data_IF_979396151774
#
_entry.id   IF_979396151774
#
_cell.length_a   1.000
_cell.length_b   1.000
_cell.length_c   1.000
_cell.angle_alpha   90.00
_cell.angle_beta   90.00
_cell.angle_gamma   90.00
#
_symmetry.space_group_name_H-M   'P 1'
#
loop_
_entity.id
_entity.type
_entity.pdbx_description
1 polymer ?
#
# COMPACT_ATOMS: atom_id res chain seq x y z
N UNK A 1 6.66 -11.84 -8.25
CA UNK A 1 8.10 -12.29 -8.72
C UNK A 1 8.62 -10.84 -9.21
N UNK A 2 9.43 -10.44 -8.20
CA UNK A 2 10.53 -9.02 -8.06
C UNK A 2 11.48 -9.72 -9.63
N UNK A 3 11.16 -8.78 -10.69
CA UNK A 3 12.14 -8.74 -11.83
C UNK A 3 13.48 -8.20 -11.50
N UNK A 4 14.30 -8.74 -11.62
CA UNK A 4 15.94 -8.64 -11.89
C UNK A 4 16.13 -7.50 -12.28
N UNK A 5 16.03 -6.98 -13.37
CA UNK A 5 15.98 -5.49 -13.84
C UNK A 5 15.19 -4.63 -12.85
N UNK A 6 14.10 -4.77 -11.85
CA UNK A 6 13.94 -3.88 -11.17
C UNK A 6 14.62 -3.88 -9.42
N UNK A 7 15.01 -5.08 -9.33
CA UNK A 7 16.15 -5.32 -8.20
C UNK A 7 17.44 -4.66 -8.51
N UNK A 8 17.82 -4.60 -10.12
CA UNK A 8 18.75 -3.53 -10.46
C UNK A 8 18.79 -2.10 -10.30
N UNK A 9 17.75 -1.80 -10.60
CA UNK A 9 17.15 -0.06 -10.63
C UNK A 9 17.15 0.24 -8.90
N UNK A 10 17.19 -0.53 -8.03
CA UNK A 10 16.67 -0.25 -6.39
C UNK A 10 18.68 -0.82 -6.23
N UNK A 11 19.47 -1.06 -6.52
CA UNK A 11 21.10 -0.34 -6.65
C UNK A 11 20.82 0.90 -6.87
N UNK A 12 20.15 1.53 -7.70
CA UNK A 12 20.73 2.95 -8.43
C UNK A 12 20.51 3.97 -7.41
N UNK A 13 19.29 3.38 -6.37
CA UNK A 13 19.19 4.69 -5.36
C UNK A 13 19.37 4.66 -3.96
N UNK A 14 20.30 4.62 -3.59
CA UNK A 14 20.88 4.69 -2.06
C UNK A 14 19.59 5.42 -1.06
N UNK A 15 18.53 4.74 -0.82
CA UNK A 15 17.62 4.57 0.51
C UNK A 15 17.73 4.27 1.69
N UNK A 16 19.31 4.18 1.87
CA UNK A 16 19.34 3.66 3.52
C UNK A 16 18.89 4.29 4.97
N UNK A 17 18.94 5.93 4.26
CA UNK A 17 18.64 6.64 5.32
C UNK A 17 16.95 6.71 5.24
N UNK A 18 15.97 6.70 4.71
CA UNK A 18 14.68 6.43 4.40
C UNK A 18 14.61 5.03 4.69
N UNK A 19 14.83 3.60 4.61
CA UNK A 19 14.95 2.08 4.98
C UNK A 19 14.61 2.36 6.72
N UNK A 20 16.24 2.81 7.15
CA UNK A 20 16.45 3.24 8.51
C UNK A 20 15.64 3.54 9.27
N UNK A 21 14.68 4.65 8.62
CA UNK A 21 13.18 5.69 9.07
C UNK A 21 12.30 4.78 9.12
N UNK A 22 12.29 3.60 7.90
CA UNK A 22 10.66 2.93 8.02
C UNK A 22 11.23 2.03 9.36
N UNK A 23 12.28 1.21 9.49
CA UNK A 23 12.67 0.42 10.35
C UNK A 23 12.43 1.02 11.63
N UNK A 24 13.03 2.17 11.90
CA UNK A 24 12.66 2.52 13.29
C UNK A 24 11.06 2.96 14.08
N UNK A 25 9.97 3.14 12.55
CA UNK A 25 8.84 3.73 12.76
C UNK A 25 7.94 2.06 12.90
N UNK A 26 8.63 0.84 12.31
CA UNK A 26 8.28 -0.20 12.73
C UNK A 26 8.51 -0.80 13.74
N UNK A 27 9.31 -0.46 14.66
CA UNK A 27 10.23 -0.57 15.96
C UNK A 27 9.78 0.08 17.39
N UNK A 28 9.08 1.08 16.76
CA UNK A 28 8.41 2.67 17.62
C UNK A 28 6.78 2.26 17.43
N UNK A 29 6.51 1.87 19.09
CA UNK A 29 5.17 2.13 18.78
C UNK A 29 4.29 3.72 19.15
N UNK A 30 5.26 4.64 19.11
CA UNK A 30 4.91 5.95 19.23
C UNK A 30 3.77 6.33 17.75
N UNK A 31 4.66 5.52 16.70
CA UNK A 31 4.34 6.28 15.02
C UNK A 31 3.28 4.77 14.62
N UNK A 32 2.59 5.61 14.03
CA UNK A 32 1.61 4.72 12.99
C UNK A 32 1.75 4.62 11.49
N UNK A 33 1.89 6.13 11.00
CA UNK A 33 2.15 5.98 9.98
C UNK A 33 3.37 6.87 9.25
N UNK A 34 3.74 6.48 8.13
CA UNK A 34 5.38 6.69 7.96
C UNK A 34 4.32 7.63 6.49
N UNK A 35 4.83 8.76 6.25
CA UNK A 35 5.01 9.70 4.81
C UNK A 35 6.02 9.46 3.64
N UNK A 36 5.87 8.90 3.03
CA UNK A 36 7.58 9.06 1.89
C UNK A 36 6.83 10.23 1.09
N UNK A 37 7.54 10.78 0.73
CA UNK A 37 6.82 12.26 -0.16
C UNK A 37 7.86 12.39 -1.40
N UNK A 38 7.40 13.14 -2.33
CA UNK A 38 8.44 14.17 -3.33
C UNK A 38 7.88 13.56 -4.89
N UNK A 39 8.79 14.45 -5.88
CA UNK A 39 8.28 14.04 -7.12
C UNK A 39 8.40 12.70 -8.08
N UNK A 40 7.23 12.53 -9.19
CA UNK A 40 7.26 11.79 -9.93
C UNK A 40 8.60 11.56 -10.56
N UNK A 41 9.37 10.62 -10.10
CA UNK A 41 10.30 9.33 -10.48
C UNK A 41 11.77 10.30 -9.62
N UNK A 42 11.35 9.93 -8.40
CA UNK A 42 12.62 10.31 -7.65
C UNK A 42 12.58 8.95 -6.65
N UNK A 43 12.25 7.98 -6.88
CA UNK A 43 12.69 6.82 -6.72
C UNK A 43 11.35 6.03 -5.55
N UNK A 44 10.25 6.35 -5.53
CA UNK A 44 9.27 6.25 -4.84
C UNK A 44 8.57 4.35 -4.82
N UNK A 45 8.99 4.51 -6.02
CA UNK A 45 8.17 2.50 -6.36
C UNK A 45 9.34 2.05 -5.69
N UNK A 46 10.91 2.29 -5.97
CA UNK A 46 11.69 1.54 -5.79
C UNK A 46 12.50 1.42 -4.08
N UNK A 47 12.42 2.67 -3.48
CA UNK A 47 11.77 2.43 -2.20
C UNK A 47 10.91 1.51 -1.64
N UNK A 48 9.83 1.48 -2.42
CA UNK A 48 8.36 0.53 -2.03
C UNK A 48 8.95 -0.63 -1.81
N UNK A 49 9.48 -1.22 -3.21
CA UNK A 49 9.39 -2.64 -3.41
C UNK A 49 10.77 -2.81 -2.27
N UNK A 50 12.06 -2.08 -1.69
CA UNK A 50 13.04 -2.27 -1.08
C UNK A 50 12.28 -2.71 0.31
N UNK A 51 10.99 -1.81 0.74
CA UNK A 51 10.29 -1.97 2.29
C UNK A 51 9.74 -3.51 1.96
N UNK A 52 8.87 -3.83 0.99
CA UNK A 52 8.33 -5.41 0.92
C UNK A 52 9.75 -6.35 1.08
N UNK A 53 10.52 -5.72 -0.04
CA UNK A 53 12.02 -6.87 0.81
C UNK A 53 12.49 -6.91 2.18
N UNK A 54 12.38 -5.81 2.80
CA UNK A 54 12.82 -5.63 4.06
C UNK A 54 11.61 -6.72 4.77
N UNK A 55 10.09 -6.30 4.46
CA UNK A 55 9.11 -6.96 5.34
C UNK A 55 9.32 -7.95 5.63
N UNK A 56 9.48 -8.88 4.27
CA UNK A 56 9.15 -10.04 3.30
C UNK A 56 10.16 -11.11 3.81
N UNK A 57 11.08 -10.70 3.21
CA UNK A 57 12.67 -11.60 3.23
C UNK A 57 13.55 -11.51 4.48
N UNK A 58 13.20 -9.95 5.04
CA UNK A 58 15.02 -9.67 6.43
C UNK A 58 14.06 -9.59 7.84
N UNK A 59 12.61 -9.00 7.90
CA UNK A 59 12.03 -8.86 9.02
C UNK A 59 10.79 -9.62 9.69
N UNK A 60 10.84 -10.81 8.35
CA UNK A 60 9.37 -11.80 7.97
C UNK A 60 8.30 -11.12 8.49
N UNK A 61 7.88 -10.18 8.72
CA UNK A 61 6.48 -9.36 8.91
C UNK A 61 5.18 -9.79 7.93
N UNK A 62 4.28 -9.39 8.08
CA UNK A 62 3.12 -9.73 7.40
C UNK A 62 2.62 -8.16 6.99
N UNK A 63 2.86 -7.95 5.30
CA UNK A 63 2.29 -6.78 4.50
C UNK A 63 1.52 -6.66 4.13
N UNK A 64 0.81 -5.52 3.66
CA UNK A 64 -0.19 -5.67 2.68
C UNK A 64 0.35 -4.82 1.08
N UNK A 65 0.14 -5.03 0.27
CA UNK A 65 0.18 -3.46 -0.51
C UNK A 65 -0.34 -3.45 -1.76
N UNK A 66 -1.26 -2.17 -1.73
CA UNK A 66 -1.79 -1.33 -2.90
C UNK A 66 -0.54 -0.42 -3.79
N UNK A 67 -1.69 -0.77 -5.14
CA UNK A 67 -0.85 0.44 -5.92
C UNK A 67 -1.93 0.66 -7.15
N UNK A 68 -1.58 1.73 -7.90
CA UNK A 68 -2.85 2.34 -8.35
C UNK A 68 -2.16 1.97 -10.28
N UNK A 69 -2.86 1.54 -11.08
CA UNK A 69 -2.58 1.74 -12.33
C UNK A 69 -3.10 3.15 -13.05
N UNK A 70 -2.71 3.84 -13.73
CA UNK A 70 -2.96 4.45 -14.80
C UNK A 70 -4.77 3.90 -15.51
N UNK A 71 -4.74 2.79 -15.66
CA UNK A 71 -6.06 2.57 -16.86
C UNK A 71 -7.17 1.64 -15.39
N UNK A 72 -7.20 2.01 -14.39
CA UNK A 72 -8.49 1.84 -13.55
C UNK A 72 -8.43 2.44 -12.29
N UNK A 73 -9.82 3.18 -11.81
CA UNK A 73 -10.23 3.75 -10.80
C UNK A 73 -10.49 2.98 -9.50
N UNK A 74 -9.07 2.80 -8.54
CA UNK A 74 -9.26 2.16 -7.57
C UNK A 74 -9.97 2.95 -6.57
N UNK A 75 -11.54 2.26 -5.60
CA UNK A 75 -12.19 2.69 -4.89
C UNK A 75 -11.71 1.89 -3.55
N UNK A 76 -12.07 2.81 -2.70
CA UNK A 76 -12.20 2.28 -1.07
C UNK A 76 -12.37 1.02 -0.99
N UNK A 77 -13.24 -0.06 -1.89
CA UNK A 77 -13.52 -1.25 -1.71
C UNK A 77 -12.22 -2.18 -2.20
N UNK A 78 -11.91 -1.65 -3.31
CA UNK A 78 -10.40 -2.12 -4.02
C UNK A 78 -9.25 -2.23 -3.03
N UNK A 79 -9.19 -1.11 -2.12
CA UNK A 79 -8.06 -1.36 -0.97
C UNK A 79 -8.41 -2.04 -0.37
N UNK A 80 -9.81 -2.43 0.51
CA UNK A 80 -9.92 -3.08 1.48
C UNK A 80 -9.72 -4.59 1.12
N UNK A 81 -9.87 -4.89 -0.18
CA UNK A 81 -10.43 -6.14 -0.88
C UNK A 81 -8.79 -6.60 -1.01
N UNK A 82 -7.78 -6.02 -1.76
CA UNK A 82 -6.83 -5.98 -1.57
C UNK A 82 -5.77 -6.29 -0.31
N UNK A 83 -6.37 -5.57 0.67
CA UNK A 83 -5.40 -5.63 1.83
C UNK A 83 -5.74 -7.31 2.52
N UNK A 84 -7.08 -7.35 2.66
CA UNK A 84 -7.51 -8.66 2.40
C UNK A 84 -6.91 -9.67 2.30
N UNK A 85 -6.93 -9.65 1.06
CA UNK A 85 -6.31 -10.62 0.48
C UNK A 85 -5.04 -11.00 0.32
N UNK A 86 -3.87 -9.88 0.88
CA UNK A 86 -2.90 -10.19 1.03
C UNK A 86 -2.40 -10.77 2.35
N UNK A 87 -3.02 -10.28 3.51
CA UNK A 87 -3.64 -10.50 4.86
C UNK A 87 -3.65 -11.89 4.99
N UNK A 88 -4.88 -12.31 4.37
CA UNK A 88 -5.58 -13.90 4.22
C UNK A 88 -6.88 -13.61 4.47
N UNK A 89 -7.65 -13.99 3.15
CA UNK A 89 -9.03 -13.41 3.44
C UNK A 89 -9.78 -14.81 3.79
N UNK A 90 -9.39 -15.85 4.61
CA UNK A 90 -10.13 -16.55 5.95
C UNK A 90 -10.47 -15.78 6.91
N UNK A 91 -9.56 -14.82 7.26
CA UNK A 91 -9.56 -13.65 8.54
C UNK A 91 -11.13 -12.33 8.06
N UNK A 92 -11.42 -12.46 7.48
CA UNK A 92 -11.93 -11.62 6.89
C UNK A 92 -13.58 -11.70 6.50
N UNK A 93 -13.80 -12.97 7.17
CA UNK A 93 -14.99 -13.54 6.68
C UNK A 93 -16.71 -12.28 6.70
N UNK A 94 -16.47 -11.78 8.22
CA UNK A 94 -17.84 -11.15 8.28
C UNK A 94 -17.53 -9.59 7.19
N UNK A 95 -16.14 -8.90 6.85
CA UNK A 95 -16.22 -8.02 5.73
C UNK A 95 -17.06 -8.71 4.69
N UNK A 96 -16.06 -9.70 4.29
CA UNK A 96 -16.48 -10.83 2.84
C UNK A 96 -18.15 -10.80 2.88
N UNK A 97 -18.57 -11.36 3.64
CA UNK A 97 -20.20 -11.34 3.81
C UNK A 97 -21.19 -10.29 3.74
N UNK A 98 -20.67 -9.13 4.42
CA UNK A 98 -21.00 -7.96 4.21
C UNK A 98 -20.92 -7.18 2.99
N UNK A 99 -19.98 -7.53 2.27
CA UNK A 99 -19.70 -7.03 0.90
C UNK A 99 -20.29 -7.78 -0.19
N UNK A 100 -20.49 -9.40 0.05
CA UNK A 100 -21.03 -9.99 -0.64
C UNK A 100 -23.07 -9.10 -0.87
N UNK A 101 -23.35 -9.02 0.61
CA UNK A 101 -24.64 -8.41 0.88
C UNK A 101 -25.06 -7.42 0.46
N UNK A 102 -23.78 -6.42 -0.44
CA UNK A 102 -24.09 -4.94 -1.24
C UNK A 102 -23.96 -5.41 -2.57
N UNK A 103 -23.24 -6.57 -3.00
CA UNK A 103 -22.70 -6.41 -4.33
C UNK A 103 -23.03 -7.29 -5.15
N UNK A 104 -23.81 -8.42 -4.55
CA UNK A 104 -24.38 -9.13 -5.48
C UNK A 104 -26.17 -9.93 -5.02
N UNK A 105 -26.73 -9.27 -5.91
CA UNK A 105 -28.04 -9.87 -5.75
C UNK A 105 -28.79 -10.98 -4.92
N UNK A 106 -28.22 -12.23 -5.43
CA UNK A 106 -28.93 -13.50 -4.88
C UNK A 106 -28.27 -13.75 -3.87
N UNK A 107 -27.14 -13.00 -3.33
CA UNK A 107 -26.22 -13.27 -1.64
C UNK A 107 -27.64 -12.87 -0.48
N UNK A 108 -27.63 -14.20 0.11
CA UNK A 108 -28.59 -14.24 1.50
C UNK A 108 -27.60 -14.76 2.89
N UNK A 109 -27.56 -13.41 3.46
CA UNK A 109 -26.94 -13.44 4.81
C UNK A 109 -27.42 -14.53 5.73
N UNK A 110 -26.21 -15.67 5.32
CA UNK A 110 -26.80 -16.78 7.16
C UNK A 110 -26.18 -16.45 7.79
N UNK A 111 -26.67 -16.29 8.83
CA UNK A 111 -26.22 -15.82 10.48
C UNK A 111 -26.14 -17.42 11.28
N UNK A 112 -24.97 -17.87 11.37
CA UNK A 112 -24.63 -19.03 12.30
C UNK A 112 -24.67 -19.00 13.76
N UNK A 113 -25.86 -19.22 14.29
CA UNK A 113 -26.24 -18.91 15.41
C UNK A 113 -25.85 -19.60 16.84
N UNK A 114 -24.62 -20.29 16.59
CA UNK A 114 -23.89 -21.43 17.31
C UNK A 114 -23.33 -20.65 18.38
N UNK A 115 -22.98 -19.60 18.52
CA UNK A 115 -21.98 -18.77 20.04
C UNK A 115 -22.50 -17.08 20.48
N UNK A 116 -23.45 -16.72 19.62
CA UNK A 116 -24.17 -15.39 20.22
C UNK A 116 -25.38 -15.24 20.96
N UNK A 117 -24.38 -14.65 22.53
CA UNK A 117 -25.96 -14.25 23.33
C UNK A 117 -26.33 -13.36 22.42
N UNK A 118 -27.63 -13.06 22.34
CA UNK A 118 -28.24 -11.32 22.30
C UNK A 118 -27.98 -10.66 20.94
N UNK A 119 -28.33 -10.94 19.67
CA UNK A 119 -28.23 -10.08 18.89
C UNK A 119 -29.16 -9.15 18.85
N UNK A 120 -28.47 -8.17 18.34
CA UNK A 120 -29.57 -6.62 18.48
C UNK A 120 -29.55 -6.85 17.21
N UNK A 121 -30.31 -6.88 16.38
CA UNK A 121 -30.78 -6.92 15.23
C UNK A 121 -31.28 -5.18 14.67
N UNK A 122 -30.91 -4.68 14.19
CA UNK A 122 -31.08 -2.98 14.34
C UNK A 122 -32.51 -3.09 13.83
N UNK A 123 -33.34 -2.51 13.78
CA UNK A 123 -34.92 -2.11 14.41
C UNK A 123 -35.38 -1.66 13.03
N UNK A 124 -35.24 -2.40 11.74
CA UNK A 124 -35.81 -2.17 10.92
C UNK A 124 -35.46 -3.65 9.48
N UNK A 125 -34.56 -4.45 9.92
CA UNK A 125 -34.54 -5.44 9.16
C UNK A 125 -35.46 -6.54 9.28
N UNK A 126 -36.53 -7.07 8.54
CA UNK A 126 -37.76 -7.91 8.59
C UNK A 126 -36.76 -9.25 7.64
N UNK A 127 -36.11 -9.98 8.73
CA UNK A 127 -36.05 -11.24 8.12
C UNK A 127 -37.16 -12.13 7.95
N UNK A 128 -37.55 -12.38 6.45
CA UNK A 128 -38.42 -13.04 6.53
C UNK A 128 -37.68 -14.33 4.98
N UNK A 129 -37.38 -15.78 5.67
CA UNK A 129 -37.04 -16.92 5.09
C UNK A 129 -35.55 -17.03 5.19
N UNK A 130 -34.94 -17.05 6.83
CA UNK A 130 -33.59 -17.84 6.55
C UNK A 130 -33.40 -19.05 6.59
N UNK A 131 -33.10 -20.13 5.56
CA UNK A 131 -32.59 -21.56 5.25
C UNK A 131 -31.37 -21.59 5.88
N UNK A 132 -31.74 -22.94 7.03
CA UNK A 132 -30.16 -22.98 7.54
C UNK A 132 -29.48 -24.24 6.59
N UNK A 133 -28.59 -23.68 6.06
CA UNK A 133 -27.72 -24.47 5.00
C UNK A 133 -25.98 -24.91 5.62
N UNK A 134 -25.32 -25.70 5.71
CA UNK A 134 -24.37 -25.93 6.07
C UNK A 134 -23.53 -25.59 4.86
N UNK A 135 -22.71 -24.35 5.26
CA UNK A 135 -21.79 -23.93 4.17
C UNK A 135 -20.23 -24.55 3.09
N UNK A 136 -20.68 -24.92 2.00
CA UNK A 136 -19.53 -25.26 1.15
C UNK A 136 -18.79 -24.07 0.77
N UNK A 137 -17.58 -24.10 0.72
CA UNK A 137 -16.16 -22.82 0.84
C UNK A 137 -17.21 -22.73 -0.64
N UNK A 138 -17.18 -21.59 -0.92
CA UNK A 138 -17.26 -20.98 -1.96
C UNK A 138 -16.13 -20.20 -2.58
N UNK A 139 -15.22 -21.27 -3.29
CA UNK A 139 -14.12 -20.33 -4.07
C UNK A 139 -14.23 -19.90 -4.81
N UNK A 140 -14.15 -18.41 -4.75
CA UNK A 140 -14.13 -16.77 -5.58
C UNK A 140 -12.85 -17.19 -6.59
N UNK A 141 -13.74 -17.69 -7.81
CA UNK A 141 -12.98 -16.98 -9.13
C UNK A 141 -13.29 -15.29 -9.12
N UNK A 142 -12.48 -14.25 -9.80
CA UNK A 142 -12.25 -13.46 -9.58
C UNK A 142 -13.08 -12.59 -10.90
N UNK A 143 -14.15 -11.86 -10.31
CA UNK A 143 -14.79 -10.41 -10.85
C UNK A 143 -14.92 -9.65 -10.53
N UNK A 144 -14.52 -8.61 -10.69
CA UNK A 144 -13.81 -7.38 -10.66
C UNK A 144 -15.81 -6.33 -10.53
N UNK A 145 -16.54 -7.32 -10.06
CA UNK A 145 -18.12 -6.36 -9.80
C UNK A 145 -17.76 -5.71 -8.46
N UNK A 146 -17.20 -4.12 -8.61
CA UNK A 146 -18.25 -3.26 -7.58
C UNK A 146 -19.50 -2.43 -7.65
N UNK A 147 -20.38 -2.84 -8.74
CA UNK A 147 -21.83 -2.58 -8.76
C UNK A 147 -22.37 -2.30 -7.95
N UNK A 148 -23.38 -1.45 -7.06
CA UNK A 148 -23.48 -1.85 -5.90
C UNK A 148 -25.39 -2.43 -6.40
N UNK A 149 -25.88 -3.64 -5.53
CA UNK A 149 -27.12 -3.77 -5.94
C UNK A 149 -28.06 -2.80 -6.26
N UNK A 150 -28.63 -3.07 -7.29
CA UNK A 150 -30.14 -2.21 -8.19
C UNK A 150 -31.23 -1.84 -6.74
N UNK A 151 -31.52 -2.98 -5.86
CA UNK A 151 -32.68 -3.30 -4.96
C UNK A 151 -32.67 -2.90 -3.45
N UNK A 152 -31.50 -2.47 -3.30
CA UNK A 152 -31.22 -1.96 -2.35
C UNK A 152 -30.62 -0.44 -2.42
N UNK A 153 -31.76 0.56 -1.48
CA UNK A 153 -31.17 2.05 -2.17
C UNK A 153 -30.75 2.36 -0.58
N UNK A 154 -29.33 1.54 -0.51
CA UNK A 154 -28.09 1.99 0.98
C UNK A 154 -27.10 3.44 -0.06
N UNK A 155 -27.18 4.45 0.45
CA UNK A 155 -26.29 5.67 0.21
C UNK A 155 -25.25 5.31 0.26
N UNK A 156 -24.01 5.78 -0.82
CA UNK A 156 -23.09 5.09 -1.06
C UNK A 156 -21.76 5.38 0.65
N UNK A 157 -22.08 6.61 1.28
CA UNK A 157 -21.63 6.94 2.56
C UNK A 157 -21.64 6.05 3.84
N UNK A 158 -23.02 5.61 3.58
CA UNK A 158 -23.33 4.32 4.47
C UNK A 158 -23.12 2.93 4.36
N UNK A 159 -22.50 2.86 2.95
CA UNK A 159 -22.54 1.24 2.67
C UNK A 159 -20.59 1.32 3.40
N UNK A 160 -20.04 2.64 2.66
CA UNK A 160 -18.20 3.23 3.41
C UNK A 160 -18.30 2.94 4.60
N UNK A 161 -18.97 3.23 5.07
CA UNK A 161 -19.27 3.18 6.71
C UNK A 161 -18.96 1.93 7.29
N UNK A 162 -19.99 1.14 6.81
CA UNK A 162 -20.33 -0.02 7.40
C UNK A 162 -19.14 -1.00 6.89
N UNK A 163 -18.76 -0.53 5.43
CA UNK A 163 -17.63 -1.93 5.45
C UNK A 163 -16.42 -1.64 5.95
N UNK A 164 -16.31 0.07 6.21
CA UNK A 164 -15.11 0.39 6.90
C UNK A 164 -15.27 -0.44 8.46
N UNK A 165 -16.57 0.20 9.06
CA UNK A 165 -15.95 -0.64 10.83
C UNK A 165 -16.16 -2.26 10.91
N UNK A 166 -16.71 -2.67 9.77
CA UNK A 166 -16.93 -4.18 9.71
C UNK A 166 -15.20 -4.44 9.84
N UNK A 167 -14.31 -3.84 8.20
CA UNK A 167 -13.19 -4.31 7.74
C UNK A 167 -11.79 -3.55 9.31
N UNK A 168 -12.13 -2.82 9.88
CA UNK A 168 -11.66 -2.84 11.13
C UNK A 168 -11.68 -3.85 11.97
N UNK A 169 -12.64 -3.91 12.10
CA UNK A 169 -12.65 -4.93 12.81
C UNK A 169 -12.03 -6.70 12.97
N UNK A 170 -12.37 -7.13 11.62
CA UNK A 170 -11.93 -8.20 11.50
C UNK A 170 -10.18 -8.03 11.25
N UNK A 171 -9.57 -6.75 10.61
CA UNK A 171 -8.42 -6.46 10.72
C UNK A 171 -8.06 -6.58 12.24
N UNK A 172 -8.32 -6.27 13.25
CA UNK A 172 -7.97 -5.84 14.47
C UNK A 172 -7.75 -7.38 14.76
N UNK A 173 -9.06 -8.58 14.50
CA UNK A 173 -8.91 -9.84 14.91
C UNK A 173 -8.14 -10.89 14.51
N UNK A 174 -7.58 -10.11 13.27
CA UNK A 174 -6.48 -10.69 12.08
C UNK A 174 -5.00 -10.10 12.48
N UNK A 175 -4.77 -9.38 13.45
CA UNK A 175 -3.46 -8.47 13.48
C UNK A 175 -3.02 -10.01 14.95
N UNK A 176 -3.90 -10.88 15.61
CA UNK A 176 -3.44 -10.77 17.31
C UNK A 176 -1.99 -10.66 17.71
N UNK A 177 -1.12 -11.54 17.65
CA UNK A 177 0.17 -10.97 17.95
C UNK A 177 1.60 -10.55 17.18
N UNK A 178 0.87 -10.21 15.90
CA UNK A 178 1.98 -10.11 14.59
C UNK A 178 1.28 -8.64 14.24
N UNK A 179 3.04 -8.06 13.95
CA UNK A 179 2.70 -6.54 12.87
C UNK A 179 2.23 -6.34 12.07
N UNK A 180 1.72 -5.73 11.45
CA UNK A 180 1.00 -5.88 9.74
C UNK A 180 1.31 -4.52 9.41
N UNK A 181 2.15 -4.47 8.25
CA UNK A 181 2.52 -3.25 7.22
C UNK A 181 1.97 -3.02 6.14
N UNK A 182 1.07 -1.65 6.16
CA UNK A 182 0.25 -1.67 5.10
C UNK A 182 0.77 -0.65 4.27
N UNK A 183 1.47 -0.74 2.78
CA UNK A 183 2.03 -0.33 1.54
C UNK A 183 1.17 0.19 0.87
N UNK A 184 0.90 1.18 0.57
CA UNK A 184 0.14 2.25 -0.41
C UNK A 184 1.21 2.79 -1.06
N UNK A 185 1.08 2.63 -2.26
CA UNK A 185 2.10 3.35 -3.38
C UNK A 185 1.22 3.86 -4.24
N UNK A 186 1.77 5.51 -4.87
CA UNK A 186 0.89 6.11 -5.92
C UNK A 186 -0.53 6.91 -5.30
N UNK A 187 -0.36 7.18 -3.69
CA UNK A 187 -1.62 7.84 -3.31
C UNK A 187 -2.33 8.77 -4.03
N UNK A 188 -0.89 9.62 -4.65
CA UNK A 188 -1.68 11.10 -4.95
C UNK A 188 -3.08 10.53 -6.26
N UNK A 189 -3.45 8.99 -6.60
CA UNK A 189 -3.67 8.70 -8.00
C UNK A 189 -5.23 8.64 -7.34
N UNK A 190 -5.29 8.54 -6.04
CA UNK A 190 -7.17 8.05 -5.64
C UNK A 190 -7.75 9.45 -6.02
N UNK A 191 -9.05 8.92 -5.95
CA UNK A 191 -10.41 9.88 -6.03
C UNK A 191 -10.37 10.78 -4.83
N UNK A 192 -10.87 11.84 -4.75
CA UNK A 192 -11.04 12.41 -3.58
C UNK A 192 -11.50 11.75 -2.55
N UNK A 193 -12.87 11.27 -2.76
CA UNK A 193 -13.33 10.14 -1.58
C UNK A 193 -12.67 9.41 -1.18
N UNK A 194 -11.88 8.51 -1.91
CA UNK A 194 -11.00 7.43 -1.55
C UNK A 194 -10.33 7.75 -0.61
N UNK A 195 -9.36 8.90 -1.16
CA UNK A 195 -8.29 10.20 -0.16
C UNK A 195 -8.82 10.43 1.15
N UNK A 196 -10.34 11.02 0.94
CA UNK A 196 -11.24 11.41 2.36
C UNK A 196 -10.73 10.52 3.36
N UNK A 197 -11.67 9.57 2.81
CA UNK A 197 -11.73 7.88 3.54
C UNK A 197 -10.36 7.24 3.89
N UNK A 198 -9.26 7.22 3.42
CA UNK A 198 -8.56 6.68 3.70
C UNK A 198 -7.87 7.51 5.15
N UNK A 199 -7.90 8.31 4.92
CA UNK A 199 -7.35 9.49 6.75
C UNK A 199 -8.60 9.47 7.47
N UNK A 200 -9.89 9.63 7.11
CA UNK A 200 -10.72 9.84 8.08
C UNK A 200 -11.24 8.93 8.82
N UNK A 201 -11.38 7.88 7.72
CA UNK A 201 -11.86 6.39 7.87
C UNK A 201 -11.22 5.54 8.65
N UNK A 202 -10.17 5.06 7.75
CA UNK A 202 -9.34 4.15 7.48
C UNK A 202 -8.41 3.86 8.96
N UNK A 203 -7.28 4.77 8.43
CA UNK A 203 -6.38 5.13 9.07
C UNK A 203 -6.73 5.64 10.81
N UNK A 204 -7.63 6.77 10.56
CA UNK A 204 -7.96 7.04 12.05
C UNK A 204 -8.69 5.83 12.47
N UNK A 205 -9.58 5.58 11.84
CA UNK A 205 -10.50 4.36 13.13
C UNK A 205 -9.06 2.98 13.47
N UNK A 206 -8.56 2.91 12.44
CA UNK A 206 -7.17 1.81 13.30
C UNK A 206 -6.45 2.90 14.42
N UNK A 207 -6.35 4.10 14.53
CA UNK A 207 -5.58 4.40 15.44
C UNK A 207 -6.96 4.49 16.89
N UNK A 208 -7.80 4.92 16.76
CA UNK A 208 -8.96 4.92 18.02
C UNK A 208 -9.20 3.86 18.31
N UNK A 209 -8.98 2.83 17.56
CA UNK A 209 -9.09 1.05 18.50
C UNK A 209 -7.34 0.63 18.70
N UNK A 210 -6.81 1.62 18.65
CA UNK A 210 -5.68 1.43 19.52
C UNK A 210 -4.59 0.48 18.92
N UNK A 211 -4.93 0.07 17.46
CA UNK A 211 -4.00 -0.82 16.52
C UNK A 211 -2.60 -0.65 16.64
N UNK A 212 -1.93 -0.30 17.63
CA UNK A 212 -0.33 0.04 17.66
C UNK A 212 0.45 -1.19 16.46
N UNK A 213 0.15 -2.10 16.47
CA UNK A 213 0.69 -3.18 15.29
C UNK A 213 0.59 -2.72 14.13
N UNK A 214 -0.65 -2.44 13.22
CA UNK A 214 -0.53 -1.51 12.32
C UNK A 214 0.55 -0.30 11.86
N UNK A 215 1.43 -0.86 10.91
CA UNK A 215 1.66 0.83 10.82
C UNK A 215 1.44 0.76 8.69
N UNK A 216 1.46 2.12 8.83
CA UNK A 216 0.78 2.48 7.28
C UNK A 216 2.21 3.33 6.62
N UNK A 217 2.93 2.64 5.78
CA UNK A 217 3.92 3.53 4.57
C UNK A 217 2.67 4.12 3.26
N UNK A 218 2.49 5.19 3.24
CA UNK A 218 2.25 6.27 1.78
C UNK A 218 3.44 6.74 1.18
N UNK A 219 3.39 5.95 -0.09
CA UNK A 219 4.16 6.76 -0.92
C UNK A 219 3.07 7.92 -1.58
N UNK A 220 3.37 9.39 -1.35
CA UNK A 220 3.15 10.16 -1.86
C UNK A 220 3.61 11.51 -2.69
N UNK A 221 3.20 12.24 -3.56
CA UNK A 221 3.75 13.12 -4.47
C UNK A 221 4.26 14.36 -3.57
N UNK A 222 3.24 15.08 -2.73
CA UNK A 222 3.13 16.02 -1.65
C UNK A 222 2.89 15.46 0.09
N UNK A 223 3.43 15.88 1.06
CA UNK A 223 3.03 15.60 1.98
C UNK A 223 1.34 16.18 2.40
N UNK A 224 0.90 15.37 2.97
CA UNK A 224 -0.57 15.68 3.15
C UNK A 224 -0.96 16.61 4.36
N UNK A 225 -2.03 17.63 4.21
CA UNK A 225 -2.13 18.79 4.95
C UNK A 225 -3.50 18.47 6.17
N UNK A 226 -3.25 17.62 7.18
CA UNK A 226 -3.51 16.69 8.38
C UNK A 226 -3.77 18.11 9.46
N UNK A 227 -5.40 18.49 9.26
CA UNK A 227 -5.61 19.66 10.32
C UNK A 227 -5.54 19.09 11.94
N UNK A 228 -5.65 17.53 12.11
CA UNK A 228 -5.98 16.96 13.27
C UNK A 228 -4.74 16.63 13.81
N UNK A 229 -4.24 17.78 15.25
CA UNK A 229 -3.36 17.55 15.86
C UNK A 229 -2.56 16.16 16.30
N UNK A 230 -3.56 15.40 16.42
CA UNK A 230 -3.76 14.07 17.14
C UNK A 230 -2.88 12.83 15.82
N UNK A 231 -3.51 13.36 14.43
CA UNK A 231 -3.33 12.55 13.44
C UNK A 231 -1.49 13.13 13.42
N UNK A 232 -1.72 14.13 13.78
CA UNK A 232 0.12 14.96 13.09
C UNK A 232 1.35 14.26 14.45
N UNK A 233 1.04 13.88 15.22
CA UNK A 233 1.61 12.90 16.14
C UNK A 233 2.05 11.97 16.12
N UNK A 234 1.04 11.27 15.59
CA UNK A 234 1.12 9.96 14.77
C UNK A 234 1.97 9.70 13.11
N UNK A 235 2.02 10.54 12.67
CA UNK A 235 2.47 10.59 11.46
C UNK A 235 4.35 11.25 11.31
N UNK A 236 4.96 10.30 10.77
CA UNK A 236 6.12 10.65 10.23
C UNK A 236 6.35 11.11 8.77
N UNK A 237 6.82 12.08 8.47
CA UNK A 237 6.87 12.23 6.89
C UNK A 237 9.00 12.50 6.11
N UNK A 238 9.14 11.82 5.40
CA UNK A 238 10.45 11.59 4.94
C UNK A 238 9.92 12.27 3.23
N UNK A 239 10.98 12.99 2.97
CA UNK A 239 11.07 13.65 1.94
C UNK A 239 12.34 13.03 1.02
N UNK A 240 12.20 12.62 0.02
CA UNK A 240 13.07 11.93 -1.04
C UNK A 240 13.82 12.92 -1.39
N UNK A 241 15.30 12.96 -1.52
CA UNK A 241 16.05 13.58 -1.93
C UNK A 241 16.68 13.06 -3.63
N UNK A 242 17.36 14.38 -3.93
CA UNK A 242 17.85 14.09 -5.14
C UNK A 242 19.24 13.16 -4.42
N UNK A 243 19.50 12.69 -6.31
CA UNK A 243 20.90 12.22 -5.25
C UNK A 243 21.93 13.20 -6.30
N UNK A 244 23.47 12.82 -5.62
CA UNK A 244 24.50 13.48 -5.84
C UNK A 244 24.95 12.86 -6.65
N UNK A 245 25.94 13.61 -7.08
CA UNK A 245 27.17 13.14 -8.11
C UNK A 245 27.97 11.95 -7.84
N UNK A 246 27.97 12.09 -6.26
CA UNK A 246 29.01 10.75 -5.62
C UNK A 246 28.20 9.28 -5.76
N UNK A 247 26.63 9.49 -5.42
CA UNK A 247 25.87 8.59 -5.47
C UNK A 247 25.94 7.85 -6.98
N UNK A 248 26.48 8.95 -8.07
CA UNK A 248 26.19 8.40 -9.47
C UNK A 248 27.71 7.53 -9.31
N UNK A 249 28.34 8.07 -8.96
CA UNK A 249 29.86 7.90 -9.20
C UNK A 249 29.98 6.15 -8.44
N UNK A 250 29.29 6.42 -7.44
CA UNK A 250 29.49 5.07 -6.42
C UNK A 250 28.69 3.86 -7.05
N UNK A 251 27.41 3.82 -7.97
CA UNK A 251 26.73 3.21 -9.06
C UNK A 251 27.75 2.92 -9.87
N UNK A 252 28.30 3.86 -10.50
CA UNK A 252 29.51 3.64 -12.19
C UNK A 252 30.28 2.92 -11.79
N UNK A 253 30.87 2.77 -10.05
CA UNK A 253 31.76 2.10 -9.74
C UNK A 253 31.44 0.62 -9.39
N UNK A 254 29.98 0.20 -8.98
CA UNK A 254 29.99 -1.12 -8.64
C UNK A 254 29.69 -1.48 -9.71
N UNK A 255 29.37 -0.50 -11.54
CA UNK A 255 29.39 -1.54 -12.54
C UNK A 255 30.52 -1.89 -13.31
N UNK A 256 31.24 -1.22 -12.57
CA UNK A 256 32.71 -1.79 -13.22
C UNK A 256 32.54 -0.90 -14.30
N UNK A 257 32.05 0.52 -14.67
CA UNK A 257 32.19 1.26 -15.91
C UNK A 257 33.29 1.83 -15.63
N UNK A 258 34.49 1.43 -17.54
CA UNK A 258 35.79 2.63 -17.56
C UNK A 258 36.55 2.40 -16.14
N UNK A 259 37.51 3.06 -16.42
CA UNK A 259 38.83 3.28 -15.33
C UNK A 259 38.02 4.66 -14.61
N UNK A 260 38.28 4.99 -13.49
CA UNK A 260 37.86 6.12 -11.97
C UNK A 260 37.99 7.01 -12.83
N UNK A 261 38.63 7.48 -13.47
CA UNK A 261 38.57 8.91 -14.11
C UNK A 261 37.42 9.23 -15.09
N UNK A 262 37.00 8.06 -16.13
CA UNK A 262 35.70 8.31 -16.68
C UNK A 262 34.65 8.06 -15.90
N UNK A 263 34.98 7.68 -14.36
CA UNK A 263 33.59 7.44 -13.76
C UNK A 263 33.15 8.56 -13.33
N UNK A 264 34.00 9.70 -12.98
CA UNK A 264 33.90 10.73 -12.53
C UNK A 264 33.78 11.87 -13.82
N UNK A 265 34.37 11.73 -14.66
CA UNK A 265 33.72 12.87 -15.75
C UNK A 265 31.85 12.18 -16.39
N UNK A 266 31.92 10.81 -16.25
CA UNK A 266 30.44 10.51 -16.49
C UNK A 266 29.45 10.73 -15.49
N UNK A 267 29.95 10.70 -14.19
CA UNK A 267 29.34 11.16 -13.20
C UNK A 267 28.94 12.61 -13.11
N UNK A 268 29.85 12.94 -13.55
CA UNK A 268 29.50 14.59 -13.52
C UNK A 268 28.67 15.52 -14.65
N UNK A 269 28.39 14.67 -15.92
CA UNK A 269 27.77 14.61 -17.13
C UNK A 269 26.92 14.87 -16.58
N UNK A 270 26.66 13.28 -16.29
CA UNK A 270 25.21 13.03 -15.95
C UNK A 270 24.33 13.52 -14.55
N UNK A 271 25.35 14.37 -14.44
CA UNK A 271 24.44 15.04 -12.97
C UNK A 271 24.11 16.71 -13.30
N UNK A 272 25.01 17.02 -14.11
CA UNK A 272 24.82 18.24 -14.63
C UNK A 272 23.41 18.29 -16.03
N UNK A 273 23.23 17.17 -16.48
CA UNK A 273 21.89 17.30 -17.86
C UNK A 273 21.21 16.72 -16.63
N UNK A 274 20.67 15.71 -15.30
CA UNK A 274 19.61 15.09 -15.31
C UNK A 274 19.71 15.48 -13.80
N UNK A 275 20.44 16.89 -13.60
CA UNK A 275 20.29 17.62 -11.89
C UNK A 275 19.86 16.66 -10.75
N UNK A 276 20.13 15.24 -10.12
CA UNK A 276 19.78 14.52 -8.88
C UNK A 276 18.55 13.41 -9.38
N UNK A 277 17.60 13.57 -10.18
CA UNK A 277 16.65 13.14 -10.58
C UNK A 277 17.16 11.64 -10.87
N UNK A 278 17.03 10.60 -9.79
CA UNK A 278 17.34 9.00 -9.86
C UNK A 278 16.13 8.41 -11.93
N UNK A 279 15.31 8.77 -11.98
CA UNK A 279 14.72 8.19 -13.06
C UNK A 279 15.60 8.97 -14.28
N UNK A 280 15.49 9.80 -14.50
CA UNK A 280 16.89 10.57 -15.34
C UNK A 280 17.98 10.68 -15.85
N UNK A 281 18.39 10.05 -14.48
CA UNK A 281 20.01 9.39 -14.39
C UNK A 281 20.17 8.16 -14.90
N UNK A 282 18.83 7.61 -14.41
CA UNK A 282 19.51 5.60 -14.75
C UNK A 282 18.88 5.44 -16.38
N UNK A 283 18.20 6.33 -16.79
CA UNK A 283 17.95 6.72 -18.18
C UNK A 283 19.55 6.86 -19.08
N UNK A 284 20.03 7.49 -18.70
CA UNK A 284 21.32 8.16 -19.28
C UNK A 284 21.92 7.27 -18.86
N UNK A 285 22.51 6.33 -17.83
CA UNK A 285 23.50 5.46 -17.06
C UNK A 285 23.36 4.06 -18.65
N UNK A 286 21.95 3.80 -18.20
CA UNK A 286 21.54 2.55 -19.42
C UNK A 286 21.84 3.26 -20.86
N UNK A 287 21.69 4.31 -21.07
CA UNK A 287 22.12 4.76 -22.61
C UNK A 287 23.28 4.23 -22.97
N UNK A 288 24.38 5.03 -22.13
CA UNK A 288 25.90 5.32 -21.58
C UNK A 288 25.59 3.47 -22.19
N UNK A 289 25.79 2.50 -21.17
CA UNK A 289 26.37 1.22 -20.87
C UNK A 289 25.68 0.54 -22.43
N UNK A 290 24.17 0.65 -23.19
CA UNK A 290 24.26 -0.05 -24.40
C UNK A 290 24.75 0.41 -25.63
N UNK A 291 24.91 1.67 -25.25
CA UNK A 291 26.44 2.52 -26.44
C UNK A 291 27.43 1.63 -26.85
N UNK A 292 27.97 1.19 -25.25
CA UNK A 292 29.23 0.85 -25.18
C UNK A 292 29.44 -0.52 -25.62
N UNK A 293 28.30 -1.06 -25.40
CA UNK A 293 27.72 -2.78 -25.59
C UNK A 293 28.24 -2.98 -27.17
N UNK A 294 27.13 -1.78 -27.86
CA UNK A 294 27.04 -1.89 -29.13
C UNK A 294 28.19 -1.47 -30.16
N UNK A 295 29.63 -0.96 -29.61
CA UNK A 295 30.78 -0.33 -29.82
C UNK A 295 31.93 -1.67 -29.79
N UNK A 296 31.91 -2.52 -28.69
CA UNK A 296 32.59 -3.72 -29.13
C UNK A 296 32.52 -4.91 -29.44
N UNK A 297 31.18 -4.74 -30.09
CA UNK A 297 30.73 -5.40 -31.14
C UNK A 297 31.14 -5.45 -32.50
#
# INVERSE_FOLDING_TARGET
>A
MIDEITLRYGEFVNRDGELKRFCNIVDDSEYMVMVICGETGIGKTSLHKRLIYECRDIRKMRWAETFWLNTRSYNYMTVMRKIRDDVGADKFQQFTDLLNYFTKSDYKLTLDVQHAGEINVLDKAEIKDSEIGTVAAVVIKDLNINTPREDKEIREQERMFRLTQQFLSDLAAALGDQQIVILVDDVEKMTPETRDWLWTEFVRGAMDRNMSQIKFVFCIDAEPDLADEFMQRKVRSAALKLLSEENIFEYLNKRKVGNEADRRGLAQMIMATGNGKPSTMAEMVKAFLTYSQNRDD
#
